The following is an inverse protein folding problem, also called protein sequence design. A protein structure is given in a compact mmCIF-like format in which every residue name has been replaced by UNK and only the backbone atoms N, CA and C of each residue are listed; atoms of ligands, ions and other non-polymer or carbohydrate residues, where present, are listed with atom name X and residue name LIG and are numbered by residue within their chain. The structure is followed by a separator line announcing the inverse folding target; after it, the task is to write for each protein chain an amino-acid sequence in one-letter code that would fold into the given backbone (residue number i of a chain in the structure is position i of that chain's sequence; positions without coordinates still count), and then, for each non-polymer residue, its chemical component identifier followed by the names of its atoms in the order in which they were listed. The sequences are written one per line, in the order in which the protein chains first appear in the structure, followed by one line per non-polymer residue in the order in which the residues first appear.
data_IF_653055111591
#
_entry.id   IF_653055111591
#
_cell.length_a   1.000
_cell.length_b   1.000
_cell.length_c   1.000
_cell.angle_alpha   90.00
_cell.angle_beta   90.00
_cell.angle_gamma   90.00
#
_symmetry.space_group_name_H-M   'P 1'
#
loop_
_entity.id
_entity.type
_entity.pdbx_description
1 polymer ?
#
# COMPACT_ATOMS: atom_id res chain seq x y z
N UNK A 1 -4.81 -14.92 20.87
CA UNK A 1 -4.13 -13.67 22.76
C UNK A 1 -3.06 -13.20 21.25
N UNK A 2 -3.01 -12.34 21.34
CA UNK A 2 -1.66 -11.62 19.75
C UNK A 2 -0.50 -11.53 20.98
N UNK A 3 0.90 -12.46 20.01
CA UNK A 3 2.19 -12.35 21.45
C UNK A 3 2.73 -11.00 21.20
N UNK A 4 2.72 -10.01 22.59
CA UNK A 4 3.32 -8.97 22.42
C UNK A 4 4.82 -8.78 22.03
N UNK A 5 5.12 -8.20 20.73
CA UNK A 5 6.30 -8.43 20.22
C UNK A 5 7.67 -8.37 20.93
N UNK A 6 8.57 -8.89 21.54
CA UNK A 6 9.95 -8.95 22.63
C UNK A 6 10.42 -7.48 22.65
N UNK A 7 10.75 -7.18 21.44
CA UNK A 7 11.64 -5.55 21.10
C UNK A 7 10.39 -4.81 20.85
N UNK A 8 11.19 -3.04 21.38
CA UNK A 8 10.24 -2.42 20.89
C UNK A 8 11.47 -1.02 19.91
N UNK A 9 11.07 -0.30 19.12
CA UNK A 9 11.99 0.31 18.61
C UNK A 9 11.89 1.74 19.32
N UNK A 10 13.34 2.50 19.67
CA UNK A 10 13.39 3.62 20.72
C UNK A 10 14.24 4.14 20.26
N UNK A 11 14.43 5.60 20.78
CA UNK A 11 15.55 6.45 20.23
C UNK A 11 15.94 7.37 21.65
N UNK A 12 17.19 7.03 21.52
CA UNK A 12 18.24 7.58 22.95
C UNK A 12 18.08 8.96 22.51
N UNK A 13 17.82 9.64 23.98
CA UNK A 13 17.67 11.02 24.10
C UNK A 13 18.84 11.51 24.11
N UNK A 14 20.05 10.78 24.42
CA UNK A 14 21.66 11.08 24.50
C UNK A 14 22.02 11.14 23.12
N UNK A 15 22.28 10.28 22.74
CA UNK A 15 22.61 10.07 21.39
C UNK A 15 21.99 10.16 20.11
N UNK A 16 20.51 10.61 20.31
CA UNK A 16 19.35 10.70 19.10
C UNK A 16 19.49 9.53 18.15
N UNK A 17 20.43 8.52 18.58
CA UNK A 17 19.99 6.81 17.80
C UNK A 17 19.05 6.35 17.39
N UNK A 18 18.23 5.75 16.62
CA UNK A 18 17.44 4.60 16.92
C UNK A 18 17.72 3.40 16.74
N UNK A 19 17.27 2.62 18.05
CA UNK A 19 17.48 1.12 18.13
C UNK A 19 16.21 -0.13 18.77
N UNK A 20 16.44 -0.77 18.49
CA UNK A 20 15.80 -2.05 18.97
C UNK A 20 15.98 -2.37 20.43
N UNK A 21 15.02 -2.75 21.35
CA UNK A 21 15.22 -2.91 22.68
C UNK A 21 14.08 -3.77 23.18
N UNK A 22 14.61 -5.36 24.19
CA UNK A 22 13.09 -6.03 24.73
C UNK A 22 12.37 -4.56 25.40
N UNK A 23 11.13 -4.94 25.73
CA UNK A 23 9.98 -4.24 26.10
C UNK A 23 10.45 -3.83 27.78
N UNK A 24 10.64 -5.35 28.48
CA UNK A 24 11.12 -5.26 29.66
C UNK A 24 12.40 -4.46 30.00
N UNK A 25 13.53 -4.27 29.43
CA UNK A 25 14.64 -2.96 29.50
C UNK A 25 14.41 -1.94 29.22
N UNK A 26 12.88 -1.06 28.82
CA UNK A 26 12.68 0.15 28.49
C UNK A 26 12.39 1.25 29.73
N UNK A 27 13.77 1.99 29.73
CA UNK A 27 13.56 2.84 30.39
C UNK A 27 12.81 4.73 29.71
N UNK A 28 11.72 5.18 30.24
CA UNK A 28 11.39 6.21 29.56
C UNK A 28 12.41 7.75 29.76
N UNK A 29 13.16 7.23 30.90
CA UNK A 29 14.10 8.58 31.17
C UNK A 29 15.36 8.52 29.91
N UNK A 30 15.63 7.49 29.81
CA UNK A 30 16.58 7.34 28.84
C UNK A 30 16.27 7.54 27.30
N UNK A 31 15.31 6.80 27.22
CA UNK A 31 14.91 6.44 25.67
C UNK A 31 13.58 7.35 25.24
N UNK A 32 13.07 7.41 24.26
CA UNK A 32 11.31 7.90 23.72
C UNK A 32 11.21 6.56 22.81
N UNK A 33 10.18 6.72 23.02
CA UNK A 33 9.30 5.56 22.09
C UNK A 33 8.93 5.81 21.20
N UNK A 34 9.37 5.35 19.45
CA UNK A 34 9.27 5.44 18.06
C UNK A 34 8.12 4.73 18.18
N UNK A 35 7.04 5.76 17.14
CA UNK A 35 6.16 4.83 16.42
C UNK A 35 5.93 4.63 15.09
N UNK A 36 6.24 2.86 15.10
CA UNK A 36 6.53 2.21 13.76
C UNK A 36 5.05 2.80 12.87
N UNK A 37 5.68 3.31 11.84
CA UNK A 37 4.71 3.58 10.92
C UNK A 37 3.87 2.42 10.48
N UNK A 38 2.88 1.78 10.70
CA UNK A 38 2.29 0.25 10.02
C UNK A 38 2.93 0.18 8.83
N UNK A 39 3.20 -0.96 8.78
CA UNK A 39 3.80 -1.26 7.09
C UNK A 39 2.52 -1.12 6.15
N UNK A 40 1.04 -1.12 6.33
CA UNK A 40 -0.24 -0.66 5.95
C UNK A 40 0.28 0.80 5.46
N UNK A 41 0.60 1.69 5.73
CA UNK A 41 0.47 2.87 5.14
C UNK A 41 1.54 3.00 3.96
N UNK A 42 2.44 2.39 3.87
CA UNK A 42 3.07 1.88 2.57
C UNK A 42 1.72 2.13 0.89
N UNK A 43 2.20 3.20 0.40
CA UNK A 43 1.08 3.08 -0.27
C UNK A 43 0.89 2.27 -1.58
N UNK A 44 0.13 1.32 -1.73
CA UNK A 44 -0.21 0.08 -3.19
C UNK A 44 -0.08 0.72 -4.20
N UNK A 45 0.72 0.11 -4.85
CA UNK A 45 0.66 0.23 -6.37
C UNK A 45 -0.47 0.53 -7.00
N UNK A 46 -0.83 1.14 -7.54
CA UNK A 46 -2.55 1.34 -8.52
C UNK A 46 -2.35 0.16 -8.98
N UNK A 47 -3.86 -0.71 -9.39
CA UNK A 47 -3.46 -1.99 -9.71
C UNK A 47 -3.91 -1.81 -11.59
N UNK A 48 -3.26 -1.90 -11.98
CA UNK A 48 -3.42 -1.80 -13.75
C UNK A 48 -4.32 -2.57 -14.47
N UNK A 49 -5.41 -2.22 -14.88
CA UNK A 49 -6.53 -2.58 -14.88
C UNK A 49 -6.41 -3.01 -16.28
N UNK A 50 -6.14 -4.57 -16.58
CA UNK A 50 -6.02 -4.75 -17.62
C UNK A 50 -7.20 -5.35 -17.72
N UNK A 51 -8.19 -3.86 -19.23
CA UNK A 51 -9.07 -4.16 -20.41
C UNK A 51 -8.88 -5.78 -21.03
N UNK A 52 -9.42 -6.79 -20.27
CA UNK A 52 -9.47 -7.58 -21.56
C UNK A 52 -10.16 -7.10 -22.51
N UNK A 53 -9.50 -6.56 -23.80
CA UNK A 53 -10.69 -6.24 -24.86
C UNK A 53 -10.80 -7.90 -25.39
N UNK A 54 -12.24 -8.65 -25.33
CA UNK A 54 -12.50 -9.48 -25.94
C UNK A 54 -13.00 -9.54 -27.42
N UNK A 55 -11.37 -9.68 -28.17
CA UNK A 55 -11.56 -9.52 -29.70
C UNK A 55 -12.56 -11.11 -30.09
N UNK A 56 -13.71 -10.27 -31.15
CA UNK A 56 -15.09 -11.28 -31.59
C UNK A 56 -16.13 -10.52 -31.40
N UNK A 57 -16.77 -10.92 -32.37
CA UNK A 57 -17.22 -10.77 -33.69
C UNK A 57 -17.44 -9.96 -34.44
N UNK A 58 -16.74 -9.69 -35.61
CA UNK A 58 -17.42 -9.37 -37.11
C UNK A 58 -18.35 -9.58 -36.72
N UNK A 59 -19.76 -8.51 -37.22
CA UNK A 59 -21.07 -8.55 -37.79
C UNK A 59 -20.49 -7.96 -38.93
N UNK A 60 -20.54 -8.23 -39.89
CA UNK A 60 -20.54 -7.73 -41.81
C UNK A 60 -22.31 -7.36 -41.66
N UNK A 61 -22.50 -6.24 -41.55
CA UNK A 61 -23.74 -5.68 -42.02
C UNK A 61 -23.51 -4.74 -43.37
N UNK A 62 -23.10 -5.45 -44.26
CA UNK A 62 -24.29 -5.60 -45.44
C UNK A 62 -24.34 -4.18 -46.27
N UNK A 63 -24.15 -3.96 -47.63
CA UNK A 63 -24.46 -2.25 -48.31
C UNK A 63 -25.45 -2.22 -48.57
N UNK A 64 -25.61 -1.07 -48.61
CA UNK A 64 -27.23 -0.41 -49.19
C UNK A 64 -28.02 0.52 -48.29
N UNK A 65 -28.06 1.69 -49.20
CA UNK A 65 -29.14 2.47 -49.10
C UNK A 65 -28.85 3.88 -48.73
N UNK A 66 -28.53 5.14 -48.87
CA UNK A 66 -28.36 6.52 -49.10
C UNK A 66 -29.57 6.20 -49.65
N UNK A 67 -30.55 7.33 -49.00
CA UNK A 67 -31.06 8.40 -49.49
C UNK A 67 -30.59 9.67 -49.09
N UNK A 68 -30.74 10.85 -49.65
CA UNK A 68 -31.13 12.38 -49.57
C UNK A 68 -32.60 13.02 -49.63
N UNK A 69 -32.62 13.88 -48.70
CA UNK A 69 -33.89 14.92 -48.70
C UNK A 69 -34.17 14.88 -46.84
N UNK A 70 -34.40 16.07 -46.22
CA UNK A 70 -34.62 17.75 -47.14
C UNK A 70 -33.71 18.86 -47.19
#
# INVERSE_FOLDING_TARGET
MPQQKPFIRVRSKATKAQFDIRRESFDETKHERVKRVPDSWRPRRPKQFVVLKKRGSTTEVDEGTSPTGE
#
